data_IF_624695190885
#
_entry.id   IF_624695190885
#
_cell.length_a   1.000
_cell.length_b   1.000
_cell.length_c   1.000
_cell.angle_alpha   90.00
_cell.angle_beta   90.00
_cell.angle_gamma   90.00
#
_symmetry.space_group_name_H-M   'P 1'
#
loop_
_entity.id
_entity.type
_entity.pdbx_description
1 polymer ?
#
# COMPACT_ATOMS: atom_id res chain seq x y z
N UNK A 1 33.57 47.00 -42.41
CA UNK A 1 32.65 46.78 -44.00
C UNK A 1 31.56 46.72 -43.39
N UNK A 2 29.88 48.13 -43.44
CA UNK A 2 28.89 47.78 -43.63
C UNK A 2 28.23 46.76 -45.15
N UNK A 3 27.28 45.66 -45.31
CA UNK A 3 26.51 45.84 -46.55
C UNK A 3 25.15 45.36 -46.31
N UNK A 4 24.03 46.43 -46.20
CA UNK A 4 23.00 46.70 -46.05
C UNK A 4 22.01 45.81 -46.83
N UNK A 5 20.85 45.87 -46.39
CA UNK A 5 19.49 44.71 -46.92
C UNK A 5 18.93 45.09 -48.44
N UNK A 6 18.67 44.23 -48.71
CA UNK A 6 17.69 44.24 -49.82
C UNK A 6 15.66 44.39 -49.20
N UNK A 7 15.69 45.32 -49.43
CA UNK A 7 14.02 45.70 -49.15
C UNK A 7 13.00 44.99 -50.24
N UNK A 8 12.18 44.18 -49.74
CA UNK A 8 10.95 44.08 -51.07
C UNK A 8 9.56 44.04 -50.66
N UNK A 9 9.17 44.64 -51.16
CA UNK A 9 7.85 45.39 -50.91
C UNK A 9 6.69 44.22 -50.84
N UNK A 10 5.56 44.48 -50.00
CA UNK A 10 4.56 43.50 -49.36
C UNK A 10 3.76 42.97 -50.59
N UNK A 11 3.16 41.81 -50.80
CA UNK A 11 1.37 41.84 -51.58
C UNK A 11 1.04 40.82 -50.83
N UNK A 12 -0.13 41.43 -49.99
CA UNK A 12 -0.94 40.95 -49.24
C UNK A 12 -2.12 40.18 -50.01
N UNK A 13 -1.67 38.75 -49.83
CA UNK A 13 -2.80 38.33 -49.97
C UNK A 13 -3.99 37.67 -48.67
N UNK A 14 -4.90 38.63 -49.27
CA UNK A 14 -6.42 37.91 -48.17
C UNK A 14 -6.89 36.42 -48.95
N UNK A 15 -6.64 35.96 -48.14
CA UNK A 15 -7.02 34.72 -48.19
C UNK A 15 -7.23 33.69 -46.97
N UNK A 16 -8.68 33.70 -46.32
CA UNK A 16 -8.67 33.39 -45.16
C UNK A 16 -8.31 31.71 -44.64
N UNK A 17 -6.89 31.54 -43.54
CA UNK A 17 -7.68 30.53 -42.45
C UNK A 17 -7.28 31.19 -41.84
N UNK A 18 -8.51 31.45 -40.45
CA UNK A 18 -8.86 31.39 -39.06
C UNK A 18 -7.96 30.03 -38.39
N UNK A 19 -6.96 29.90 -38.33
CA UNK A 19 -6.30 28.97 -37.64
C UNK A 19 -7.43 28.51 -36.48
N UNK A 20 -8.30 27.38 -36.66
CA UNK A 20 -9.45 26.98 -35.81
C UNK A 20 -8.63 26.46 -34.64
N UNK A 21 -8.90 27.23 -33.62
CA UNK A 21 -8.03 26.37 -32.21
C UNK A 21 -9.01 25.60 -32.15
N UNK A 22 -7.56 24.45 -31.88
CA UNK A 22 -8.75 22.98 -31.65
C UNK A 22 -8.56 23.01 -30.13
N UNK A 23 -9.86 23.41 -29.68
CA UNK A 23 -10.61 22.97 -28.51
C UNK A 23 -10.09 21.64 -28.33
N UNK A 24 -9.16 21.10 -27.21
CA UNK A 24 -8.99 19.88 -26.79
C UNK A 24 -10.42 20.00 -25.85
N UNK A 25 -11.54 18.76 -26.11
CA UNK A 25 -12.67 18.11 -25.88
C UNK A 25 -12.77 18.30 -24.24
N UNK A 26 -13.57 19.29 -23.99
CA UNK A 26 -14.00 19.49 -22.32
C UNK A 26 -14.70 18.21 -21.21
N UNK A 27 -14.04 16.85 -21.80
CA UNK A 27 -15.06 15.83 -21.31
C UNK A 27 -13.97 14.63 -20.51
N UNK A 28 -12.71 14.94 -20.15
CA UNK A 28 -11.91 14.40 -19.31
C UNK A 28 -12.79 14.64 -17.89
N UNK A 29 -13.60 13.62 -17.32
CA UNK A 29 -13.71 13.95 -16.06
C UNK A 29 -12.74 13.46 -15.03
N UNK A 30 -12.27 14.87 -14.61
CA UNK A 30 -11.38 14.91 -13.47
C UNK A 30 -11.73 14.43 -12.63
N UNK A 31 -11.13 12.69 -12.41
CA UNK A 31 -11.49 11.57 -11.95
C UNK A 31 -11.27 12.48 -10.25
N UNK A 32 -11.98 12.75 -9.35
CA UNK A 32 -11.92 13.45 -8.24
C UNK A 32 -11.92 12.18 -7.16
N UNK A 33 -10.88 12.13 -6.42
CA UNK A 33 -10.40 11.54 -5.18
C UNK A 33 -11.08 11.66 -3.37
N UNK A 34 -11.01 13.04 -3.66
CA UNK A 34 -11.80 13.97 -2.21
C UNK A 34 -12.93 12.89 -1.79
N UNK A 35 -13.57 12.06 -1.78
CA UNK A 35 -14.60 10.93 -1.62
C UNK A 35 -13.72 9.59 -1.59
N UNK A 36 -12.60 9.22 -1.96
CA UNK A 36 -12.07 8.31 -2.01
C UNK A 36 -10.89 8.04 -0.98
N UNK A 37 -10.71 6.90 -0.35
CA UNK A 37 -9.50 6.30 0.31
C UNK A 37 -8.41 5.53 -0.33
N UNK A 38 -7.29 5.65 -0.37
CA UNK A 38 -6.23 4.48 -0.61
C UNK A 38 -5.54 3.85 0.93
N UNK A 39 -5.56 2.54 0.73
CA UNK A 39 -5.41 1.89 1.76
C UNK A 39 -4.27 1.04 0.80
N UNK A 40 -2.96 1.27 1.15
CA UNK A 40 -1.53 0.39 1.58
C UNK A 40 -1.73 -0.77 1.83
N UNK A 41 -1.90 -2.00 1.59
CA UNK A 41 -1.57 -2.93 2.35
C UNK A 41 -0.40 -3.82 2.75
N UNK A 42 0.50 -3.52 4.07
CA UNK A 42 1.52 -4.78 3.88
C UNK A 42 2.20 -4.53 2.99
N UNK A 43 3.04 -3.36 2.70
CA UNK A 43 4.16 -3.00 2.22
C UNK A 43 5.29 -2.93 2.68
N UNK A 44 5.81 -3.94 3.37
CA UNK A 44 6.85 -3.97 4.39
C UNK A 44 8.34 -4.98 3.73
N UNK A 45 9.11 -4.50 4.45
CA UNK A 45 10.80 -5.32 3.99
C UNK A 45 10.66 -7.06 4.36
N UNK A 46 9.77 -8.15 4.89
CA UNK A 46 9.71 -9.30 4.98
C UNK A 46 9.02 -9.59 3.41
N UNK A 47 8.34 -8.67 3.00
CA UNK A 47 7.35 -9.25 1.95
C UNK A 47 7.85 -8.88 0.83
N UNK A 48 8.91 -7.92 0.55
CA UNK A 48 9.58 -7.00 -0.78
C UNK A 48 11.12 -7.28 -0.80
N UNK A 49 11.78 -7.54 0.48
CA UNK A 49 13.28 -8.04 -0.16
C UNK A 49 13.35 -9.53 -0.38
N UNK A 50 14.07 -10.12 -1.02
CA UNK A 50 15.11 -10.74 -1.38
C UNK A 50 15.09 -11.71 -0.08
N UNK A 51 15.44 -11.51 0.79
CA UNK A 51 16.29 -11.58 1.76
C UNK A 51 15.00 -11.52 3.36
N UNK A 52 13.22 -11.48 2.69
CA UNK A 52 12.55 -10.88 3.75
C UNK A 52 12.28 -12.27 4.08
N UNK A 53 11.99 -12.29 5.25
CA UNK A 53 11.60 -13.67 6.16
C UNK A 53 10.55 -14.17 5.47
N UNK A 54 9.25 -13.64 4.23
CA UNK A 54 8.26 -13.88 3.84
C UNK A 54 8.05 -13.34 2.62
N UNK A 55 9.25 -13.16 2.01
CA UNK A 55 9.88 -12.68 0.75
C UNK A 55 8.44 -13.22 -0.65
N UNK A 56 7.71 -12.24 -1.09
CA UNK A 56 6.94 -12.55 -2.22
C UNK A 56 7.23 -12.48 -3.52
N UNK A 57 7.55 -13.12 -4.35
CA UNK A 57 8.03 -12.84 -5.80
C UNK A 57 7.43 -11.84 -6.63
N UNK A 58 8.38 -11.02 -7.01
CA UNK A 58 8.00 -9.47 -7.61
C UNK A 58 7.28 -8.41 -6.62
N UNK A 59 7.10 -8.70 -5.53
CA UNK A 59 6.54 -7.84 -4.84
C UNK A 59 7.14 -6.43 -4.91
N UNK A 60 8.30 -6.36 -5.02
CA UNK A 60 9.47 -4.93 -5.37
C UNK A 60 8.46 -4.21 -6.60
N UNK A 61 7.96 -5.03 -7.63
CA UNK A 61 7.67 -4.08 -8.99
C UNK A 61 6.15 -3.67 -8.81
N UNK A 62 5.45 -3.66 -7.21
CA UNK A 62 4.42 -3.07 -7.32
C UNK A 62 4.49 -0.94 -6.54
N UNK A 63 5.73 -1.02 -6.07
CA UNK A 63 6.77 0.11 -5.46
C UNK A 63 6.84 1.50 -6.35
N UNK A 64 7.38 1.20 -7.79
CA UNK A 64 6.58 2.37 -8.82
C UNK A 64 5.33 2.58 -8.98
N UNK A 65 4.54 2.06 -8.66
CA UNK A 65 2.55 2.66 -8.36
C UNK A 65 2.51 3.18 -7.49
N UNK A 66 2.93 2.44 -6.24
CA UNK A 66 2.04 2.60 -4.87
C UNK A 66 3.02 4.25 -5.01
N UNK A 67 4.26 4.56 -5.07
CA UNK A 67 5.07 5.69 -5.19
C UNK A 67 3.73 6.62 -5.79
N UNK A 68 3.21 6.56 -6.99
CA UNK A 68 2.79 7.23 -7.97
C UNK A 68 1.46 8.05 -7.35
N UNK A 69 0.72 6.63 -7.00
CA UNK A 69 -0.41 7.03 -6.22
C UNK A 69 -0.60 7.64 -4.91
N UNK A 70 0.71 7.85 -4.18
CA UNK A 70 1.10 9.02 -3.20
C UNK A 70 1.58 10.20 -3.56
N UNK A 71 2.65 10.41 -4.71
CA UNK A 71 3.17 11.36 -5.34
C UNK A 71 2.31 12.25 -5.99
N UNK A 72 1.48 11.83 -7.02
CA UNK A 72 0.58 12.40 -7.74
C UNK A 72 -0.41 13.29 -7.47
N UNK A 73 -1.16 14.52 -7.99
CA UNK A 73 -2.29 15.02 -7.45
C UNK A 73 -3.34 14.51 -6.89
N UNK A 74 -3.64 13.63 -6.67
CA UNK A 74 -4.75 12.40 -6.22
C UNK A 74 -4.77 13.25 -4.48
N UNK A 75 -5.98 13.71 -4.51
CA UNK A 75 -6.69 14.38 -3.21
C UNK A 75 -7.19 12.85 -3.18
N UNK A 76 -6.86 12.10 -2.52
CA UNK A 76 -7.48 11.14 -1.51
C UNK A 76 -7.69 11.68 -0.34
N UNK A 77 -9.19 11.72 0.15
CA UNK A 77 -9.61 11.95 1.08
C UNK A 77 -9.44 11.47 2.70
N UNK A 78 -8.12 10.34 2.51
CA UNK A 78 -7.67 9.78 3.59
C UNK A 78 -6.45 8.54 2.72
N UNK A 79 -5.57 8.20 3.52
CA UNK A 79 -4.10 7.27 3.11
C UNK A 79 -4.50 6.64 4.33
N UNK A 80 -4.38 4.99 4.19
CA UNK A 80 -4.17 4.60 5.30
C UNK A 80 -3.05 3.10 4.72
N UNK A 81 -1.73 3.10 5.72
CA UNK A 81 -1.02 2.08 5.77
C UNK A 81 -1.24 0.94 6.60
N UNK A 82 -1.53 -0.38 6.44
CA UNK A 82 -1.22 -1.50 7.31
C UNK A 82 -0.06 -2.24 7.24
N UNK A 83 0.11 -2.54 8.39
CA UNK A 83 1.41 -3.53 8.88
C UNK A 83 0.92 -4.42 9.33
N UNK A 84 1.30 -5.53 8.76
CA UNK A 84 1.67 -6.99 9.83
C UNK A 84 2.79 -6.69 10.71
N UNK A 85 2.42 -7.01 12.27
CA UNK A 85 3.05 -6.70 13.73
C UNK A 85 3.08 -7.25 14.85
N UNK A 86 3.49 -8.67 14.52
CA UNK A 86 3.31 -9.62 15.49
C UNK A 86 4.15 -9.82 16.31
N UNK A 87 3.93 -9.92 17.76
CA UNK A 87 4.90 -10.17 18.59
C UNK A 87 5.67 -11.52 18.09
N UNK A 88 6.98 -11.51 18.88
CA UNK A 88 7.57 -12.90 19.00
C UNK A 88 6.78 -14.08 19.19
N UNK A 89 6.97 -15.34 18.32
CA UNK A 89 6.28 -16.30 18.48
C UNK A 89 4.74 -16.14 18.27
N UNK A 90 4.49 -15.53 17.97
CA UNK A 90 2.82 -15.20 17.44
C UNK A 90 2.28 -16.53 17.07
N UNK A 91 1.16 -17.00 17.48
CA UNK A 91 0.20 -18.27 16.60
C UNK A 91 0.37 -18.63 15.47
N UNK A 92 0.33 -17.93 14.25
CA UNK A 92 0.64 -18.23 13.00
C UNK A 92 2.27 -18.47 12.47
N UNK A 93 3.13 -18.68 13.49
CA UNK A 93 4.52 -18.70 13.26
C UNK A 93 4.81 -20.35 13.27
N UNK A 94 5.35 -21.02 12.42
CA UNK A 94 5.36 -22.63 12.25
C UNK A 94 6.65 -22.58 13.47
N UNK A 95 7.67 -21.88 13.99
CA UNK A 95 8.20 -21.70 14.95
C UNK A 95 7.67 -22.01 16.29
N UNK A 96 6.32 -21.43 16.80
CA UNK A 96 5.99 -21.54 17.96
C UNK A 96 5.47 -22.85 18.15
N UNK A 97 5.09 -23.48 16.98
CA UNK A 97 4.56 -25.41 17.07
C UNK A 97 5.96 -26.22 16.76
N UNK A 98 6.76 -25.76 16.79
CA UNK A 98 7.77 -26.94 16.04
C UNK A 98 7.35 -27.16 14.79
N UNK A 99 7.14 -26.60 13.76
CA UNK A 99 6.55 -27.34 12.86
C UNK A 99 7.63 -26.34 11.73
N UNK A 100 7.37 -27.02 10.57
CA UNK A 100 7.27 -26.23 8.96
C UNK A 100 6.85 -25.24 8.60
N UNK A 101 7.26 -24.58 8.13
CA UNK A 101 6.85 -23.16 7.55
C UNK A 101 5.94 -23.87 6.10
N UNK A 102 4.83 -23.16 5.85
CA UNK A 102 3.49 -23.16 4.95
C UNK A 102 3.09 -24.31 5.09
N UNK A 103 3.04 -25.18 7.00
CA UNK A 103 1.92 -26.32 7.05
C UNK A 103 0.68 -25.74 7.38
N UNK A 104 -0.37 -26.52 8.23
CA UNK A 104 -1.74 -26.60 8.34
C UNK A 104 -1.39 -26.92 10.02
N UNK A 105 -2.14 -26.09 10.69
CA UNK A 105 -2.22 -26.53 12.14
C UNK A 105 -3.83 -26.48 12.57
N UNK A 106 -4.44 -27.67 12.85
CA UNK A 106 -5.98 -27.62 13.37
C UNK A 106 -6.12 -27.49 15.07
N UNK A 107 -6.63 -26.28 14.66
CA UNK A 107 -7.17 -26.10 16.44
C UNK A 107 -8.07 -26.52 16.79
N UNK A 108 -8.71 -27.14 18.01
CA UNK A 108 -9.84 -27.98 18.61
C UNK A 108 -10.94 -26.85 18.95
N UNK A 109 -11.91 -26.70 18.11
CA UNK A 109 -12.62 -25.75 19.13
C UNK A 109 -12.84 -26.21 20.44
N UNK A 110 -12.15 -25.54 21.13
CA UNK A 110 -12.73 -25.25 22.59
C UNK A 110 -13.83 -24.49 22.65
N UNK A 111 -14.74 -24.73 22.42
CA UNK A 111 -16.30 -25.05 22.95
C UNK A 111 -16.67 -25.72 23.72
N UNK A 112 -15.93 -26.60 24.67
CA UNK A 112 -16.45 -26.95 25.92
C UNK A 112 -17.32 -25.78 26.64
N UNK A 113 -18.18 -25.75 26.24
CA UNK A 113 -19.57 -25.13 27.20
C UNK A 113 -20.61 -26.44 27.15
N UNK A 114 -20.64 -26.94 28.37
CA UNK A 114 -21.22 -28.00 28.74
C UNK A 114 -22.96 -27.79 28.06
N UNK A 115 -22.90 -28.43 26.95
CA UNK A 115 -24.19 -28.55 26.61
C UNK A 115 -24.98 -29.71 25.14
N UNK A 116 -25.50 -31.10 25.77
CA UNK A 116 -25.97 -31.82 25.08
C UNK A 116 -26.18 -31.28 23.72
N UNK A 117 -25.84 -30.69 22.85
CA UNK A 117 -26.35 -30.94 21.77
C UNK A 117 -25.52 -31.38 20.33
N UNK A 118 -25.19 -32.10 20.05
CA UNK A 118 -24.66 -33.06 18.79
C UNK A 118 -23.61 -32.03 18.02
N UNK A 119 -23.24 -30.41 18.40
CA UNK A 119 -22.90 -29.86 17.29
C UNK A 119 -21.64 -30.05 17.10
N UNK A 120 -21.56 -30.48 15.27
CA UNK A 120 -20.31 -30.84 15.09
C UNK A 120 -19.37 -29.77 16.03
N UNK A 121 -17.93 -30.52 16.11
CA UNK A 121 -16.88 -29.52 16.35
C UNK A 121 -16.02 -29.42 15.35
N UNK A 122 -16.57 -28.14 14.73
CA UNK A 122 -15.48 -28.19 13.49
C UNK A 122 -14.35 -27.67 13.79
N UNK A 123 -13.14 -28.16 13.73
CA UNK A 123 -11.72 -28.13 13.67
C UNK A 123 -11.27 -26.81 12.95
N UNK A 124 -11.29 -25.56 13.65
CA UNK A 124 -10.12 -24.55 12.87
C UNK A 124 -8.99 -25.01 12.48
N UNK A 125 -8.66 -24.43 10.78
CA UNK A 125 -7.08 -24.53 10.29
C UNK A 125 -6.44 -23.56 9.81
N UNK A 126 -5.54 -23.34 10.57
CA UNK A 126 -4.76 -21.99 9.94
C UNK A 126 -3.57 -22.08 9.18
N UNK A 127 -2.92 -21.56 8.41
CA UNK A 127 -1.25 -22.24 7.75
C UNK A 127 -0.91 -21.18 8.66
N UNK A 128 0.44 -22.01 8.73
CA UNK A 128 1.68 -21.73 9.59
C UNK A 128 2.62 -21.26 8.88
N UNK A 129 2.93 -19.76 9.09
CA UNK A 129 4.45 -18.87 8.13
C UNK A 129 5.74 -18.85 8.89
N UNK A 130 6.61 -18.68 8.47
CA UNK A 130 7.81 -18.36 8.43
C UNK A 130 7.85 -17.34 9.78
N UNK A 131 8.77 -16.88 10.89
CA UNK A 131 8.71 -15.40 11.77
C UNK A 131 8.68 -14.58 10.69
N UNK A 132 7.83 -13.63 10.58
CA UNK A 132 7.62 -12.72 10.27
C UNK A 132 6.87 -11.43 10.45
N UNK A 133 7.77 -9.82 9.64
CA UNK A 133 7.07 -8.89 10.58
C UNK A 133 6.82 -8.99 11.95
N UNK A 134 7.96 -9.77 12.87
CA UNK A 134 7.85 -9.41 14.14
C UNK A 134 8.71 -7.89 14.68
N UNK A 135 7.95 -7.58 15.63
CA UNK A 135 8.15 -6.34 16.40
C UNK A 135 9.58 -5.89 16.37
N UNK A 136 9.98 -4.79 16.09
CA UNK A 136 11.23 -4.50 16.31
C UNK A 136 11.85 -4.52 15.23
N UNK A 137 11.75 -5.34 14.21
CA UNK A 137 12.88 -6.20 13.77
C UNK A 137 12.47 -5.06 12.19
N UNK A 138 13.59 -5.13 10.90
CA UNK A 138 13.52 -4.26 10.09
C UNK A 138 12.84 -4.97 9.25
N UNK A 139 12.11 -6.30 9.21
CA UNK A 139 11.06 -6.81 8.49
C UNK A 139 9.88 -6.56 8.26
N UNK A 140 9.40 -6.06 9.65
CA UNK A 140 8.15 -5.03 10.02
C UNK A 140 8.18 -3.61 9.61
N UNK A 141 8.91 -3.07 9.03
CA UNK A 141 8.97 -2.21 8.76
C UNK A 141 8.59 -1.75 7.22
N UNK A 142 7.74 -0.61 7.45
CA UNK A 142 7.05 -0.02 5.58
C UNK A 142 8.67 0.21 5.14
N UNK A 143 8.41 -0.46 3.54
CA UNK A 143 9.71 0.09 2.54
C UNK A 143 9.76 1.92 2.57
N UNK A 144 10.63 1.93 2.78
CA UNK A 144 11.46 3.50 3.16
C UNK A 144 10.80 4.97 2.22
N UNK A 145 10.61 4.41 1.14
CA UNK A 145 9.95 5.23 -0.25
C UNK A 145 8.60 5.44 0.14
N UNK A 146 7.94 4.00 0.54
CA UNK A 146 6.42 4.61 0.80
C UNK A 146 6.32 5.33 2.54
N UNK A 147 7.10 5.35 3.87
CA UNK A 147 7.46 5.71 4.62
C UNK A 147 7.88 7.14 4.63
N UNK A 148 8.41 7.45 3.56
CA UNK A 148 8.80 9.08 3.37
C UNK A 148 7.86 10.11 3.28
N UNK A 149 6.77 8.80 1.89
CA UNK A 149 5.77 9.90 1.31
C UNK A 149 4.57 9.60 2.44
N UNK A 150 4.48 9.04 3.10
CA UNK A 150 3.24 8.87 4.04
C UNK A 150 3.59 10.19 5.12
N UNK A 151 4.99 10.84 5.59
CA UNK A 151 5.18 11.36 6.29
C UNK A 151 5.33 12.82 5.45
N UNK A 152 5.84 12.92 3.72
CA UNK A 152 5.40 14.11 3.47
C UNK A 152 3.96 14.72 3.54
N UNK A 153 3.09 13.46 3.27
CA UNK A 153 1.51 13.61 3.04
C UNK A 153 1.13 14.19 4.66
N UNK A 154 1.50 13.72 5.62
CA UNK A 154 1.43 14.28 7.07
C UNK A 154 1.70 15.65 7.23
N UNK A 155 2.84 16.00 6.71
CA UNK A 155 3.27 17.63 6.72
C UNK A 155 2.66 18.65 5.81
N UNK A 156 1.68 18.01 5.49
CA UNK A 156 1.21 18.52 4.18
C UNK A 156 -0.28 18.72 5.18
N UNK A 157 -0.79 18.27 6.00
CA UNK A 157 -2.07 18.49 6.82
C UNK A 157 -3.10 17.21 6.49
N UNK A 158 -3.10 16.15 5.15
CA UNK A 158 -3.32 14.91 4.86
C UNK A 158 -4.05 13.99 5.96
N UNK A 159 -5.10 13.86 5.75
CA UNK A 159 -5.40 12.29 7.06
C UNK A 159 -4.63 11.41 6.33
N UNK A 160 -3.53 10.71 6.68
CA UNK A 160 -2.62 9.83 7.14
C UNK A 160 -2.80 8.67 7.95
N UNK A 161 -3.12 7.21 8.16
CA UNK A 161 -3.10 6.62 9.54
C UNK A 161 -2.18 5.62 8.63
N UNK A 162 -1.39 4.79 9.60
CA UNK A 162 -0.73 3.81 9.77
C UNK A 162 -0.89 2.66 10.92
N UNK A 163 -1.68 1.99 10.33
CA UNK A 163 -2.60 0.95 11.54
C UNK A 163 -1.19 -0.56 11.61
N UNK A 164 -1.13 -0.89 13.20
CA UNK A 164 -0.50 -2.07 13.32
C UNK A 164 -1.30 -3.21 13.46
N UNK A 165 -1.75 -3.99 12.65
CA UNK A 165 -1.84 -5.68 12.64
C UNK A 165 -1.04 -6.69 13.78
N UNK A 166 -2.42 -7.10 14.32
CA UNK A 166 -1.90 -8.00 15.12
C UNK A 166 -0.85 -7.64 16.66
N UNK A 167 -1.17 -6.70 16.89
CA UNK A 167 -0.60 -6.37 18.43
C UNK A 167 -1.10 -7.40 19.43
N UNK A 168 -0.15 -7.44 20.36
CA UNK A 168 -0.50 -8.40 21.53
C UNK A 168 -1.29 -8.02 22.46
N UNK A 169 -2.68 -8.20 22.25
CA UNK A 169 -3.92 -7.15 23.17
C UNK A 169 -3.63 -7.61 24.70
N UNK A 170 -2.77 -8.21 24.91
CA UNK A 170 -2.02 -8.58 26.34
C UNK A 170 -1.63 -7.05 27.14
N UNK A 171 -1.51 -6.53 26.17
CA UNK A 171 -0.40 -4.93 26.37
C UNK A 171 -1.67 -3.68 26.64
N UNK A 172 -3.03 -3.88 25.71
CA UNK A 172 -4.15 -3.42 26.55
C UNK A 172 -5.02 -3.55 27.52
N UNK A 173 -4.56 -5.19 28.18
CA UNK A 173 -4.97 -5.13 29.74
C UNK A 173 -4.26 -4.71 30.54
N UNK A 174 -3.63 -3.67 30.45
CA UNK A 174 -2.83 -3.08 31.63
C UNK A 174 -3.14 -1.87 31.84
N UNK A 175 -4.04 -1.16 31.09
CA UNK A 175 -4.24 0.50 31.22
C UNK A 175 -5.85 0.72 31.70
#
# INVERSE_FOLDING_TARGET
MKKELPVTDGKVDSSGAVAEKQEMPEDEAIISFQNSALILVDIQYDFLSPHGALSVPSAPEILPTAYGLLDEGLEWKAVVASKDFHPPSHISFASTHHAQPFTKLSIPNSSSSSSSDERQVESKTIDLWPDHCVQGTQGCQLDSGIQDRLDRLRSQGREVKVIEKVVDISFLARI
#
